data_IF_146694740330
#
_entry.id   IF_146694740330
#
_cell.length_a   1.000
_cell.length_b   1.000
_cell.length_c   1.000
_cell.angle_alpha   90.00
_cell.angle_beta   90.00
_cell.angle_gamma   90.00
#
_symmetry.space_group_name_H-M   'P 1'
#
loop_
_entity.id
_entity.type
_entity.pdbx_description
1 polymer ?
#
# COMPACT_ATOMS: atom_id res chain seq x y z
N UNK A 1 50.75 34.30 -18.73
CA UNK A 1 50.55 35.60 -17.42
C UNK A 1 49.10 36.14 -17.21
N UNK A 2 48.04 34.65 -16.89
CA UNK A 2 46.91 34.93 -16.44
C UNK A 2 46.46 33.80 -15.67
N UNK A 3 47.46 33.61 -14.52
CA UNK A 3 47.38 32.74 -13.43
C UNK A 3 47.77 32.55 -12.43
N UNK A 4 47.59 34.16 -11.81
CA UNK A 4 48.05 34.29 -10.85
C UNK A 4 47.11 35.04 -9.76
N UNK A 5 46.35 35.57 -9.66
CA UNK A 5 45.35 36.70 -9.40
C UNK A 5 44.15 35.92 -8.63
N UNK A 6 43.80 34.48 -8.70
CA UNK A 6 42.52 34.05 -8.02
C UNK A 6 42.77 32.88 -7.03
N UNK A 7 43.82 32.73 -6.51
CA UNK A 7 44.35 32.26 -5.42
C UNK A 7 44.89 32.75 -3.70
N UNK A 8 44.04 33.97 -3.58
CA UNK A 8 44.27 35.07 -2.72
C UNK A 8 42.99 35.23 -1.85
N UNK A 9 42.04 34.67 -2.01
CA UNK A 9 40.66 35.25 -1.28
C UNK A 9 40.42 34.01 -0.05
N UNK A 10 40.88 33.07 -0.58
CA UNK A 10 39.75 31.97 0.37
C UNK A 10 40.55 31.98 2.29
N UNK A 11 39.79 32.16 3.01
CA UNK A 11 39.73 32.11 4.02
C UNK A 11 40.37 32.62 5.47
N UNK A 12 39.40 33.70 5.72
CA UNK A 12 38.64 34.53 7.26
C UNK A 12 37.61 34.28 6.70
N UNK A 13 37.07 33.53 7.82
CA UNK A 13 36.54 34.49 9.50
C UNK A 13 35.77 35.39 9.91
N UNK A 14 34.78 35.28 10.64
CA UNK A 14 34.06 35.06 10.86
C UNK A 14 32.79 34.62 11.50
N UNK A 15 31.88 34.22 12.46
CA UNK A 15 30.32 34.26 12.86
C UNK A 15 30.02 35.76 13.33
N UNK A 16 28.88 35.69 13.27
CA UNK A 16 28.01 36.78 14.05
C UNK A 16 26.10 36.42 14.38
N UNK A 17 25.55 36.36 15.33
CA UNK A 17 24.30 35.75 15.56
C UNK A 17 23.95 37.15 16.01
N UNK A 18 22.23 37.54 15.69
CA UNK A 18 21.76 38.51 16.66
C UNK A 18 19.80 38.78 16.13
N UNK A 19 19.30 38.29 16.66
CA UNK A 19 18.35 38.77 17.30
C UNK A 19 17.11 39.52 16.37
N UNK A 20 16.40 39.70 15.90
CA UNK A 20 14.70 39.85 15.68
C UNK A 20 14.64 41.16 16.75
N UNK A 21 14.07 42.34 16.28
CA UNK A 21 13.12 43.13 16.87
C UNK A 21 12.01 44.06 16.56
N UNK A 22 11.24 44.97 17.26
CA UNK A 22 10.26 45.72 16.74
C UNK A 22 9.61 45.78 16.06
N UNK A 23 8.20 46.11 16.66
CA UNK A 23 6.80 46.54 15.87
C UNK A 23 7.03 48.12 16.24
N UNK A 24 6.31 48.76 14.73
CA UNK A 24 5.36 50.29 15.04
C UNK A 24 4.99 50.23 13.41
N UNK A 25 3.97 50.98 13.05
CA UNK A 25 2.81 50.82 13.30
C UNK A 25 2.04 52.26 12.56
N UNK A 26 0.72 51.95 11.38
CA UNK A 26 0.03 53.38 11.44
C UNK A 26 0.33 54.43 10.30
N UNK A 27 -0.72 54.40 9.84
CA UNK A 27 -1.63 55.08 8.44
C UNK A 27 -1.13 54.86 7.08
N UNK A 28 -2.24 55.00 6.25
CA UNK A 28 -3.32 55.81 6.17
C UNK A 28 -4.18 55.52 5.46
N UNK A 29 -5.81 55.59 6.15
CA UNK A 29 -6.43 55.24 5.37
C UNK A 29 -7.62 56.11 4.96
N UNK A 30 -8.51 56.03 3.65
CA UNK A 30 -8.70 56.95 2.55
C UNK A 30 -8.16 56.81 1.73
N UNK A 31 -8.59 56.70 0.18
CA UNK A 31 -9.83 57.27 -0.13
C UNK A 31 -10.65 56.05 -1.33
N UNK A 32 -12.22 56.26 -1.08
CA UNK A 32 -13.09 55.84 -2.10
C UNK A 32 -12.50 56.43 -3.17
N UNK A 33 -13.32 56.01 -4.77
CA UNK A 33 -14.53 55.52 -4.87
C UNK A 33 -13.77 55.09 -6.57
N UNK A 34 -14.54 53.66 -7.27
CA UNK A 34 -16.15 53.75 -7.13
C UNK A 34 -16.32 52.31 -7.41
N UNK A 35 -16.70 51.86 -9.02
CA UNK A 35 -17.13 50.38 -9.05
C UNK A 35 -16.30 49.23 -10.51
N UNK A 36 -16.40 48.13 -10.15
CA UNK A 36 -16.55 47.19 -11.30
C UNK A 36 -16.42 45.93 -10.83
N UNK A 37 -18.02 45.72 -11.48
CA UNK A 37 -18.16 44.20 -11.43
C UNK A 37 -17.54 43.17 -11.79
N UNK A 38 -17.38 41.33 -11.19
CA UNK A 38 -17.05 40.64 -11.64
C UNK A 38 -17.48 39.96 -10.68
N UNK A 39 -17.65 38.97 -10.68
CA UNK A 39 -18.20 37.54 -9.80
C UNK A 39 -16.96 36.76 -9.80
N UNK A 40 -15.73 36.67 -9.24
CA UNK A 40 -15.13 35.43 -8.54
C UNK A 40 -15.53 34.64 -7.26
N UNK A 41 -16.03 33.93 -6.76
CA UNK A 41 -16.35 33.10 -5.78
C UNK A 41 -14.87 32.67 -5.49
N UNK A 42 -14.11 33.76 -4.84
CA UNK A 42 -12.73 32.96 -3.25
C UNK A 42 -13.78 31.85 -2.34
N UNK A 43 -13.68 31.27 -2.19
CA UNK A 43 -13.78 30.11 -1.39
C UNK A 43 -12.55 30.39 -0.12
N UNK A 44 -12.94 30.97 1.06
CA UNK A 44 -12.14 31.54 1.70
C UNK A 44 -11.81 29.83 2.48
N UNK A 45 -10.69 29.40 2.17
CA UNK A 45 -10.14 28.16 3.23
C UNK A 45 -10.31 28.23 4.71
N UNK A 46 -11.78 27.95 5.07
CA UNK A 46 -11.75 27.58 6.65
C UNK A 46 -10.76 26.64 7.42
N UNK A 47 -10.23 27.34 8.15
CA UNK A 47 -8.81 26.95 9.10
C UNK A 47 -9.69 26.45 10.15
N UNK A 48 -9.84 25.06 10.45
CA UNK A 48 -10.62 24.14 11.68
C UNK A 48 -12.08 23.29 11.04
N UNK A 49 -12.17 23.34 9.65
CA UNK A 49 -12.76 21.93 9.69
C UNK A 49 -11.91 20.83 10.26
N UNK A 50 -12.97 19.98 10.87
CA UNK A 50 -12.24 18.61 11.57
C UNK A 50 -11.52 18.02 10.54
N UNK A 51 -10.28 17.37 10.98
CA UNK A 51 -9.68 16.58 9.62
C UNK A 51 -10.33 15.11 9.09
N UNK A 52 -11.46 15.08 8.36
CA UNK A 52 -12.30 13.88 8.02
C UNK A 52 -10.56 12.97 8.04
N UNK A 53 -11.41 11.57 8.15
CA UNK A 53 -10.38 10.68 8.64
C UNK A 53 -11.06 9.13 8.21
N UNK A 54 -11.23 8.74 7.25
CA UNK A 54 -11.57 7.77 6.49
C UNK A 54 -11.22 6.52 6.81
N UNK A 55 -9.72 6.45 6.52
CA UNK A 55 -8.75 5.32 6.33
C UNK A 55 -7.85 5.37 7.84
N UNK A 56 -7.39 4.36 8.31
CA UNK A 56 -6.90 3.98 9.88
C UNK A 56 -7.65 4.09 10.88
N UNK A 57 -9.05 3.89 10.42
CA UNK A 57 -10.22 4.02 11.65
C UNK A 57 -11.35 3.04 11.61
N UNK A 58 -12.37 2.88 12.64
CA UNK A 58 -12.94 1.68 12.25
C UNK A 58 -14.07 1.83 11.39
N UNK A 59 -14.35 0.78 10.82
CA UNK A 59 -15.46 0.33 9.70
C UNK A 59 -16.16 1.75 9.20
N UNK A 60 -17.33 1.36 10.65
CA UNK A 60 -18.48 1.93 10.86
C UNK A 60 -18.24 3.85 11.14
N UNK A 61 -16.92 4.11 11.57
CA UNK A 61 -16.05 5.08 11.86
C UNK A 61 -16.64 5.89 10.31
N UNK A 62 -15.86 5.08 9.36
CA UNK A 62 -15.46 5.46 8.21
C UNK A 62 -16.71 5.43 7.13
N UNK A 63 -17.82 4.87 7.31
CA UNK A 63 -19.31 4.99 6.55
C UNK A 63 -20.02 6.03 7.27
N UNK A 64 -19.64 6.13 8.82
CA UNK A 64 -20.35 7.38 8.79
C UNK A 64 -20.06 8.68 8.86
N UNK A 65 -18.63 9.14 8.50
CA UNK A 65 -17.53 10.04 8.23
C UNK A 65 -17.66 9.99 6.70
N UNK A 66 -17.91 9.22 5.76
CA UNK A 66 -18.32 9.56 4.64
C UNK A 66 -18.79 8.57 3.68
N UNK A 67 -20.81 8.75 4.13
CA UNK A 67 -21.44 8.15 3.55
C UNK A 67 -21.75 7.65 2.15
N UNK A 68 -21.88 6.81 1.85
CA UNK A 68 -21.77 6.38 0.14
C UNK A 68 -23.46 6.82 -0.21
N UNK A 69 -23.72 7.58 -1.23
CA UNK A 69 -25.24 7.94 -1.79
C UNK A 69 -26.15 7.08 -2.07
N UNK A 70 -25.68 5.83 -2.38
CA UNK A 70 -26.47 4.67 -2.87
C UNK A 70 -27.24 4.33 -1.48
N UNK A 71 -26.96 4.29 0.00
CA UNK A 71 -27.54 3.54 0.74
C UNK A 71 -26.58 2.33 1.15
N UNK A 72 -25.55 2.14 0.25
CA UNK A 72 -24.79 0.68 0.96
C UNK A 72 -24.01 1.10 2.31
N UNK A 73 -23.80 0.51 3.18
CA UNK A 73 -22.62 1.11 4.01
C UNK A 73 -21.59 0.80 3.92
N UNK A 74 -21.16 1.81 3.24
CA UNK A 74 -19.56 1.48 2.80
C UNK A 74 -19.46 2.87 2.68
N UNK A 75 -17.78 3.44 2.71
CA UNK A 75 -17.08 4.67 2.40
C UNK A 75 -17.60 5.27 1.21
N UNK A 76 -18.01 6.38 0.81
CA UNK A 76 -18.30 6.91 -0.50
C UNK A 76 -17.04 6.48 -1.58
N UNK A 77 -15.78 7.10 -0.79
CA UNK A 77 -14.12 6.73 -1.30
C UNK A 77 -14.26 5.38 -2.12
N UNK A 78 -14.82 4.78 -1.15
CA UNK A 78 -14.43 3.45 -1.23
C UNK A 78 -15.74 2.67 -2.39
N UNK A 79 -16.40 2.86 -2.48
CA UNK A 79 -17.57 3.16 -3.68
C UNK A 79 -17.27 3.56 -4.66
N UNK A 80 -16.67 4.41 -5.11
CA UNK A 80 -16.00 5.06 -5.99
C UNK A 80 -14.89 4.75 -6.75
N UNK A 81 -14.16 3.75 -5.73
CA UNK A 81 -13.10 3.20 -6.06
C UNK A 81 -13.00 1.73 -6.69
N UNK A 82 -14.25 0.92 -6.32
CA UNK A 82 -14.70 0.34 -6.78
C UNK A 82 -15.35 0.67 -7.92
N UNK A 83 -16.51 1.44 -8.18
CA UNK A 83 -16.97 1.93 -9.71
C UNK A 83 -15.91 1.89 -10.67
N UNK A 84 -14.95 2.78 -9.99
CA UNK A 84 -13.71 2.77 -11.08
C UNK A 84 -12.90 1.22 -11.48
N UNK A 85 -12.92 0.58 -10.56
CA UNK A 85 -12.10 -0.71 -11.20
C UNK A 85 -13.34 -1.09 -11.78
N UNK A 86 -14.45 -1.27 -11.80
CA UNK A 86 -15.53 -1.91 -12.51
C UNK A 86 -15.51 -1.09 -14.00
N UNK A 87 -15.54 -0.40 -13.98
CA UNK A 87 -15.60 0.44 -15.31
C UNK A 87 -14.39 0.49 -15.79
N UNK A 88 -13.16 0.57 -15.91
CA UNK A 88 -11.99 0.82 -16.55
C UNK A 88 -10.91 -0.30 -15.85
N UNK A 89 -11.07 -0.88 -14.93
CA UNK A 89 -10.06 -1.95 -14.19
C UNK A 89 -10.39 -3.61 -14.90
N UNK A 90 -11.53 -4.56 -15.68
CA UNK A 90 -11.74 -5.06 -15.91
C UNK A 90 -11.15 -5.81 -16.89
N UNK A 91 -10.04 -4.79 -17.83
CA UNK A 91 -9.77 -5.11 -18.65
C UNK A 91 -8.06 -5.03 -18.81
N UNK A 92 -7.52 -4.57 -17.56
CA UNK A 92 -6.78 -4.31 -16.96
C UNK A 92 -5.30 -5.29 -16.35
N UNK A 93 -4.34 -5.74 -17.29
CA UNK A 93 -3.63 -6.92 -17.39
C UNK A 93 -2.95 -6.69 -15.27
N UNK A 94 -3.35 -7.56 -14.67
CA UNK A 94 -2.74 -7.95 -13.40
C UNK A 94 -3.67 -6.84 -12.43
N UNK A 95 -4.81 -6.42 -12.75
CA UNK A 95 -5.40 -5.77 -11.78
C UNK A 95 -5.49 -6.58 -10.25
N UNK A 96 -5.41 -6.00 -9.35
CA UNK A 96 -5.30 -6.16 -7.68
C UNK A 96 -3.73 -6.85 -7.50
N UNK A 97 -3.53 -7.63 -8.06
CA UNK A 97 -1.97 -8.37 -8.88
C UNK A 97 -1.24 -6.78 -8.31
N UNK A 98 -0.75 -5.92 -9.14
CA UNK A 98 0.08 -5.48 -9.42
C UNK A 98 -0.34 -3.87 -8.49
N UNK A 99 0.81 -3.18 -8.29
CA UNK A 99 0.28 -2.24 -7.20
C UNK A 99 1.04 -1.02 -8.00
N UNK A 100 -0.14 0.12 -7.38
CA UNK A 100 1.08 1.63 -8.49
C UNK A 100 1.94 2.07 -7.10
N UNK A 101 2.29 3.25 -8.03
CA UNK A 101 3.57 3.97 -6.79
C UNK A 101 2.98 4.29 -5.26
N UNK A 102 4.32 3.68 -4.64
CA UNK A 102 3.74 4.28 -3.32
C UNK A 102 3.43 5.62 -3.21
N UNK A 103 4.12 6.59 -3.50
CA UNK A 103 4.02 8.15 -3.67
C UNK A 103 2.14 8.74 -4.13
N UNK A 104 2.04 7.76 -4.87
CA UNK A 104 0.40 8.14 -5.63
C UNK A 104 -0.34 7.51 -4.78
N UNK A 105 -0.29 6.13 -3.83
CA UNK A 105 -1.41 5.97 -3.22
C UNK A 105 -1.40 6.69 -1.81
N UNK A 106 -0.34 7.44 -1.08
CA UNK A 106 -0.03 8.60 -0.21
C UNK A 106 -0.23 9.51 -0.32
N UNK A 107 -0.64 10.13 -1.93
CA UNK A 107 -1.64 11.32 -2.25
C UNK A 107 -2.84 11.07 -2.60
N UNK A 108 -2.77 9.87 -2.96
CA UNK A 108 -4.44 9.20 -2.72
C UNK A 108 -5.34 8.79 -0.98
N UNK A 109 -4.44 8.32 -0.62
CA UNK A 109 -5.03 8.40 1.14
C UNK A 109 -5.15 9.60 1.78
N UNK A 110 -4.40 10.51 1.27
CA UNK A 110 -4.54 12.12 1.50
C UNK A 110 -5.53 13.07 1.59
N UNK A 111 -6.18 12.75 0.15
CA UNK A 111 -7.32 13.01 -0.74
C UNK A 111 -8.83 12.50 -0.28
N UNK A 112 -8.01 10.74 0.36
CA UNK A 112 -9.11 9.94 1.09
C UNK A 112 -9.60 10.76 2.25
N UNK A 113 -8.99 10.58 3.19
CA UNK A 113 -9.08 11.39 4.34
C UNK A 113 -10.01 12.72 4.59
N UNK A 114 -9.01 13.61 3.47
CA UNK A 114 -9.43 15.03 3.58
C UNK A 114 -10.72 15.44 2.85
N UNK A 115 -11.17 14.61 2.31
CA UNK A 115 -12.50 14.79 1.33
C UNK A 115 -12.47 15.31 -0.05
N UNK A 116 -11.23 15.22 -0.53
CA UNK A 116 -10.79 16.15 -1.70
C UNK A 116 -11.30 15.06 -2.78
N UNK A 117 -11.47 15.43 -4.12
CA UNK A 117 -12.02 14.38 -4.83
C UNK A 117 -10.71 13.88 -6.00
N UNK A 118 -11.09 12.61 -5.32
CA UNK A 118 -10.48 11.25 -6.00
C UNK A 118 -10.32 11.38 -7.71
N UNK A 119 -9.05 11.14 -7.83
CA UNK A 119 -9.17 11.31 -9.30
C UNK A 119 -7.93 10.12 -10.30
N UNK A 120 -8.87 8.64 -9.94
CA UNK A 120 -7.60 7.90 -10.80
C UNK A 120 -7.37 8.15 -12.13
N UNK A 121 -6.25 7.35 -12.54
CA UNK A 121 -5.35 7.71 -13.50
C UNK A 121 -5.41 6.33 -14.57
N UNK A 122 -5.48 5.06 -13.34
CA UNK A 122 -5.58 3.73 -13.82
C UNK A 122 -6.42 3.22 -12.84
N UNK A 123 -6.78 1.62 -13.13
CA UNK A 123 -6.89 0.89 -12.95
C UNK A 123 -6.35 0.31 -11.23
N UNK A 124 -5.24 0.16 -11.37
CA UNK A 124 -4.30 0.09 -10.36
C UNK A 124 -4.74 0.72 -9.37
N UNK A 125 -4.14 2.00 -9.38
CA UNK A 125 -4.80 3.03 -8.63
C UNK A 125 -5.58 2.59 -7.06
N UNK A 126 -7.06 2.83 -8.14
CA UNK A 126 -8.40 2.24 -7.18
C UNK A 126 -8.28 1.14 -6.34
N UNK A 127 -7.41 0.04 -7.22
CA UNK A 127 -7.71 -1.26 -6.64
C UNK A 127 -6.35 -0.77 -5.75
N UNK A 128 -5.64 -0.36 -5.55
CA UNK A 128 -4.46 -0.04 -4.90
C UNK A 128 -4.86 0.41 -3.41
N UNK A 129 -6.22 1.60 -3.75
CA UNK A 129 -6.79 2.25 -2.28
C UNK A 129 -7.70 1.43 -1.81
N UNK A 130 -8.27 0.79 -2.48
CA UNK A 130 -9.16 -0.57 -1.60
C UNK A 130 -7.95 -1.61 -0.90
N UNK A 131 -7.16 -1.75 -1.43
CA UNK A 131 -6.25 -2.61 -0.82
C UNK A 131 -5.43 -2.07 0.02
N UNK A 132 -5.40 -0.85 -0.17
CA UNK A 132 -5.19 -0.02 1.34
C UNK A 132 -6.24 0.50 2.42
N UNK A 133 -7.21 0.87 2.41
CA UNK A 133 -8.31 0.77 3.26
C UNK A 133 -7.58 -0.74 3.74
N UNK A 134 -8.48 -1.71 3.46
CA UNK A 134 -9.26 -2.95 4.21
C UNK A 134 -7.70 -3.14 5.40
N UNK A 135 -6.43 -2.72 4.40
CA UNK A 135 -5.00 -3.12 5.62
C UNK A 135 -5.37 -2.49 6.32
N UNK A 136 -5.65 -1.23 6.93
CA UNK A 136 -5.79 -0.01 7.41
C UNK A 136 -6.42 -0.16 8.54
N UNK A 137 -7.97 -0.91 8.73
CA UNK A 137 -8.96 -1.11 9.44
C UNK A 137 -8.22 -2.02 10.74
N UNK A 138 -8.55 -1.51 12.26
CA UNK A 138 -8.24 -1.76 12.99
C UNK A 138 -8.86 -2.80 13.83
N UNK A 139 -9.56 -3.70 12.95
CA UNK A 139 -10.00 -4.99 13.09
C UNK A 139 -10.22 -5.58 11.77
N UNK A 140 -9.43 -6.81 11.57
CA UNK A 140 -9.81 -7.26 9.71
C UNK A 140 -11.37 -7.44 10.00
N UNK A 141 -11.84 -7.51 8.60
CA UNK A 141 -12.59 -7.68 7.91
C UNK A 141 -13.60 -9.34 8.35
N UNK A 142 -12.89 -10.11 8.39
CA UNK A 142 -12.70 -11.08 8.45
C UNK A 142 -12.50 -11.36 9.86
N UNK A 143 -13.06 -11.78 10.68
CA UNK A 143 -13.09 -12.14 12.10
C UNK A 143 -12.12 -13.14 12.65
N UNK A 144 -12.00 -13.31 13.80
CA UNK A 144 -10.82 -14.44 14.03
C UNK A 144 -11.59 -15.93 14.04
N UNK A 145 -12.83 -16.27 14.98
CA UNK A 145 -13.95 -17.04 14.73
C UNK A 145 -14.41 -17.44 13.08
N UNK A 146 -14.10 -16.75 12.27
CA UNK A 146 -14.50 -16.63 10.86
C UNK A 146 -12.82 -17.56 10.18
N UNK A 147 -12.08 -17.67 10.54
CA UNK A 147 -10.46 -18.06 10.31
C UNK A 147 -10.33 -19.39 10.89
N UNK A 148 -10.79 -19.73 12.25
CA UNK A 148 -10.75 -21.02 12.66
C UNK A 148 -11.69 -21.90 12.55
N UNK A 149 -13.13 -21.42 11.86
CA UNK A 149 -14.46 -22.09 11.28
C UNK A 149 -13.97 -22.43 9.67
N UNK A 150 -12.98 -21.53 8.96
CA UNK A 150 -12.95 -22.16 7.81
C UNK A 150 -11.71 -22.98 7.96
N UNK A 151 -10.71 -22.86 8.68
CA UNK A 151 -9.43 -23.54 9.12
C UNK A 151 -10.11 -25.20 9.27
N UNK A 152 -11.36 -25.22 9.47
CA UNK A 152 -12.03 -27.15 10.39
C UNK A 152 -12.60 -27.31 8.57
N UNK A 153 -12.05 -26.64 7.77
CA UNK A 153 -12.70 -27.39 5.88
C UNK A 153 -11.28 -27.68 5.44
N UNK A 154 -12.19 -29.48 5.36
CA UNK A 154 -10.85 -29.90 3.89
C UNK A 154 -11.32 -30.23 2.77
N UNK A 155 -12.62 -29.48 2.33
CA UNK A 155 -13.09 -30.02 1.00
C UNK A 155 -12.14 -29.41 0.08
N UNK A 156 -12.06 -29.89 -1.51
CA UNK A 156 -12.02 -29.08 -2.26
C UNK A 156 -12.67 -28.09 -2.43
N UNK A 157 -11.60 -26.64 -3.09
CA UNK A 157 -12.31 -25.61 -2.97
C UNK A 157 -12.57 -25.82 -4.68
N UNK A 158 -12.23 -26.49 -5.62
CA UNK A 158 -12.99 -26.44 -6.95
C UNK A 158 -14.01 -26.88 -7.43
N UNK A 159 -14.91 -27.35 -5.98
CA UNK A 159 -16.40 -27.47 -5.89
C UNK A 159 -17.58 -26.52 -5.34
N UNK A 160 -18.54 -26.58 -5.02
CA UNK A 160 -19.54 -25.79 -4.38
C UNK A 160 -19.34 -26.39 -2.72
N UNK A 161 -18.57 -26.33 -2.12
CA UNK A 161 -18.33 -27.11 -0.64
C UNK A 161 -19.80 -27.84 0.31
N UNK A 162 -19.94 -28.80 0.50
CA UNK A 162 -21.47 -28.89 1.66
C UNK A 162 -21.25 -29.53 2.58
N UNK A 163 -19.28 -29.35 3.33
CA UNK A 163 -19.74 -30.00 4.75
C UNK A 163 -19.86 -29.12 6.01
N UNK A 164 -20.27 -29.65 7.11
CA UNK A 164 -20.47 -28.67 8.63
C UNK A 164 -20.13 -27.74 8.56
N UNK A 165 -19.11 -27.81 8.23
CA UNK A 165 -18.70 -26.09 8.32
C UNK A 165 -19.34 -25.08 7.63
N UNK A 166 -19.83 -25.13 6.68
CA UNK A 166 -20.56 -24.50 5.75
C UNK A 166 -22.20 -24.36 6.19
N UNK A 167 -22.21 -25.03 7.10
CA UNK A 167 -23.80 -24.56 7.86
C UNK A 167 -23.47 -23.77 8.96
N UNK A 168 -22.36 -23.80 9.68
CA UNK A 168 -21.79 -22.91 10.50
C UNK A 168 -21.47 -21.44 10.55
N UNK A 169 -20.97 -21.26 8.74
CA UNK A 169 -20.52 -20.06 8.33
C UNK A 169 -22.06 -18.90 7.87
N UNK A 170 -22.97 -19.62 8.19
CA UNK A 170 -24.64 -19.02 8.25
C UNK A 170 -25.34 -19.37 8.85
N UNK A 171 -24.50 -20.09 10.20
CA UNK A 171 -25.70 -20.27 11.00
C UNK A 171 -25.62 -19.31 12.19
N UNK A 172 -26.46 -18.32 11.98
CA UNK A 172 -27.14 -17.99 13.22
C UNK A 172 -28.15 -16.91 12.23
N UNK A 173 -27.76 -16.44 11.48
CA UNK A 173 -28.81 -15.45 10.74
C UNK A 173 -29.84 -16.02 10.33
N UNK A 174 -30.89 -16.29 10.84
CA UNK A 174 -32.02 -16.97 10.71
C UNK A 174 -33.04 -15.44 9.66
N UNK A 175 -32.24 -15.87 8.26
CA UNK A 175 -32.54 -15.42 7.01
C UNK A 175 -34.48 -15.24 6.88
N UNK A 176 -35.24 -14.80 7.57
CA UNK A 176 -36.20 -14.62 6.55
C UNK A 176 -35.95 -14.13 5.69
N UNK A 177 -37.00 -15.23 4.70
CA UNK A 177 -36.64 -15.18 3.29
C UNK A 177 -38.18 -14.61 2.83
N UNK A 178 -38.25 -12.99 3.30
CA UNK A 178 -39.08 -11.96 2.16
C UNK A 178 -38.46 -11.47 1.02
N UNK A 179 -39.39 -12.79 0.05
CA UNK A 179 -38.94 -12.48 -1.37
C UNK A 179 -38.76 -11.25 -2.15
N UNK A 180 -37.80 -10.60 -1.88
CA UNK A 180 -37.48 -9.65 -3.22
C UNK A 180 -36.31 -9.08 -3.48
N UNK A 181 -35.48 -9.07 -4.80
CA UNK A 181 -34.24 -8.48 -5.16
C UNK A 181 -33.99 -6.71 -4.47
N UNK A 182 -33.17 -6.93 -2.92
CA UNK A 182 -32.74 -5.88 -3.06
C UNK A 182 -31.58 -6.85 -2.30
N UNK A 183 -29.89 -5.88 -2.39
CA UNK A 183 -28.43 -6.49 -1.78
C UNK A 183 -28.65 -5.44 -0.33
N UNK A 184 -28.96 -6.05 0.27
CA UNK A 184 -28.98 -5.00 1.69
C UNK A 184 -28.02 -5.92 2.47
N UNK A 185 -26.73 -5.78 2.62
CA UNK A 185 -25.69 -6.19 3.55
C UNK A 185 -26.08 -5.34 4.65
N UNK A 186 -27.16 -6.17 5.86
CA UNK A 186 -27.30 -5.78 7.11
C UNK A 186 -26.59 -6.41 8.16
N UNK A 187 -25.65 -5.98 8.78
CA UNK A 187 -24.63 -6.57 9.59
C UNK A 187 -25.05 -6.02 11.60
N UNK A 188 -25.41 -6.93 11.87
CA UNK A 188 -26.00 -6.88 13.31
C UNK A 188 -25.00 -6.97 14.17
N UNK A 189 -24.91 -5.35 14.48
CA UNK A 189 -23.85 -4.76 16.00
C UNK A 189 -24.40 -5.71 17.00
N UNK A 190 -24.12 -6.58 17.83
CA UNK A 190 -24.16 -7.29 19.30
C UNK A 190 -23.23 -6.06 20.17
N UNK A 191 -24.22 -5.25 21.00
CA UNK A 191 -24.15 -4.46 22.16
C UNK A 191 -23.79 -5.65 23.62
N UNK A 192 -22.62 -5.36 24.09
CA UNK A 192 -22.43 -5.32 25.37
C UNK A 192 -21.21 -5.55 26.00
N UNK A 193 -21.70 -4.57 26.95
CA UNK A 193 -20.23 -4.00 28.17
C UNK A 193 -21.01 -4.43 29.62
N UNK A 194 -20.53 -4.41 30.95
CA UNK A 194 -19.34 -4.28 31.19
C UNK A 194 -19.50 -5.20 32.43
N UNK A 195 -17.95 -6.15 32.60
CA UNK A 195 -17.58 -6.52 34.05
C UNK A 195 -17.57 -7.72 34.89
N UNK A 196 -16.56 -7.57 35.76
CA UNK A 196 -15.72 -8.74 36.60
C UNK A 196 -15.23 -10.51 36.02
N UNK A 197 -13.96 -11.08 36.27
CA UNK A 197 -13.51 -10.64 37.01
C UNK A 197 -12.31 -11.50 36.99
N UNK A 198 -11.07 -11.69 37.09
CA UNK A 198 -9.79 -11.60 37.84
C UNK A 198 -9.84 -13.08 37.84
N UNK A 199 -8.43 -13.94 37.77
CA UNK A 199 -7.68 -14.93 38.34
C UNK A 199 -6.44 -15.89 37.07
N UNK A 200 -5.71 -15.31 37.96
CA UNK A 200 -4.43 -16.58 37.66
C UNK A 200 -3.84 -16.97 36.22
N UNK A 201 -2.15 -17.38 36.21
CA UNK A 201 -1.84 -17.39 34.43
C UNK A 201 -1.64 -18.57 34.67
N UNK A 202 -0.79 -19.47 34.03
CA UNK A 202 -0.33 -20.39 33.48
C UNK A 202 0.73 -20.33 32.50
N UNK A 203 2.01 -20.24 32.42
CA UNK A 203 3.37 -19.39 31.21
C UNK A 203 3.73 -20.73 30.45
N UNK A 204 3.78 -21.03 29.22
CA UNK A 204 3.87 -21.89 27.96
C UNK A 204 4.53 -21.15 26.96
N UNK A 205 5.74 -21.40 26.39
CA UNK A 205 6.53 -20.61 25.52
C UNK A 205 6.29 -20.26 24.36
N UNK A 206 6.94 -19.08 23.70
CA UNK A 206 6.46 -18.55 22.53
C UNK A 206 7.86 -19.78 21.64
N UNK A 207 6.98 -20.18 20.39
CA UNK A 207 8.61 -20.75 19.15
C UNK A 207 8.64 -19.57 18.59
N UNK A 208 10.02 -19.41 18.36
CA UNK A 208 10.37 -18.58 17.87
C UNK A 208 10.61 -19.52 16.21
N UNK A 209 10.21 -18.51 15.58
CA UNK A 209 10.37 -18.75 14.13
C UNK A 209 11.69 -18.45 13.64
N UNK A 210 12.82 -19.29 13.51
CA UNK A 210 14.00 -19.21 13.32
C UNK A 210 14.16 -19.38 11.71
N UNK A 211 14.02 -18.46 10.79
CA UNK A 211 14.62 -18.35 9.51
C UNK A 211 15.86 -18.53 9.25
N UNK A 212 16.19 -19.88 8.81
CA UNK A 212 17.37 -19.96 8.43
C UNK A 212 18.25 -18.79 7.45
N UNK A 213 18.56 -18.27 7.45
CA UNK A 213 19.92 -17.49 6.86
C UNK A 213 21.01 -18.24 6.51
N UNK A 214 20.95 -18.35 5.29
CA UNK A 214 22.04 -19.34 4.47
C UNK A 214 23.51 -18.30 4.84
N UNK A 215 24.15 -18.73 5.49
CA UNK A 215 25.59 -17.76 5.84
C UNK A 215 26.63 -17.63 4.86
N UNK A 216 27.25 -16.73 4.74
CA UNK A 216 28.38 -16.61 3.73
C UNK A 216 29.58 -17.29 3.98
N UNK A 217 29.68 -18.76 3.74
CA UNK A 217 31.03 -20.04 3.89
C UNK A 217 31.81 -19.56 2.16
N UNK A 218 32.90 -18.52 3.02
CA UNK A 218 34.08 -18.81 2.19
C UNK A 218 34.34 -19.97 2.12
N UNK A 219 34.66 -20.55 1.44
CA UNK A 219 35.59 -22.10 1.10
C UNK A 219 36.97 -21.49 0.46
N UNK A 220 37.94 -21.62 0.84
CA UNK A 220 39.02 -21.37 0.61
C UNK A 220 39.69 -23.13 0.04
N UNK A 221 40.19 -23.20 -1.25
CA UNK A 221 40.91 -24.35 -1.65
C UNK A 221 41.55 -24.38 -2.54
N UNK A 222 42.71 -25.33 -1.96
CA UNK A 222 43.74 -25.59 -2.68
C UNK A 222 44.80 -26.80 -3.10
N UNK A 223 44.72 -26.96 -4.25
CA UNK A 223 45.96 -27.74 -4.79
C UNK A 223 45.25 -29.05 -5.45
N UNK A 224 45.61 -29.52 -6.37
CA UNK A 224 46.61 -29.52 -7.61
C UNK A 224 46.58 -30.18 -9.08
N UNK A 225 46.83 -30.06 -9.88
CA UNK A 225 47.00 -30.26 -11.15
C UNK A 225 46.42 -31.24 -12.13
N UNK A 226 46.71 -31.93 -13.37
CA UNK A 226 45.91 -31.38 -14.40
C UNK A 226 45.71 -32.72 -15.34
N UNK A 227 44.80 -31.94 -16.11
CA UNK A 227 44.42 -33.17 -17.62
C UNK A 227 43.92 -32.63 -18.46
N UNK A 228 44.00 -31.78 -19.90
CA UNK A 228 43.21 -31.73 -20.94
C UNK A 228 42.14 -32.17 -20.92
N UNK A 229 41.50 -30.65 -21.10
CA UNK A 229 39.84 -30.82 -21.13
C UNK A 229 39.14 -29.38 -20.80
N UNK A 230 39.84 -28.25 -21.18
CA UNK A 230 39.43 -26.72 -20.54
C UNK A 230 37.89 -26.47 -20.83
N UNK A 231 37.43 -26.80 -19.99
CA UNK A 231 35.74 -26.10 -19.23
C UNK A 231 36.08 -24.51 -19.30
N UNK A 232 35.46 -23.66 -20.14
CA UNK A 232 36.24 -21.91 -19.89
C UNK A 232 35.44 -21.67 -19.07
N UNK A 233 35.59 -21.38 -17.29
CA UNK A 233 35.26 -21.23 -16.30
C UNK A 233 34.51 -19.82 -16.70
N UNK A 234 33.07 -19.54 -16.77
CA UNK A 234 32.51 -17.74 -17.10
C UNK A 234 33.99 -17.00 -15.96
N UNK A 235 33.60 -15.72 -15.97
CA UNK A 235 34.03 -14.79 -15.63
C UNK A 235 33.52 -14.32 -14.36
N UNK A 236 34.12 -14.20 -13.13
CA UNK A 236 33.56 -14.01 -11.94
C UNK A 236 32.68 -12.57 -12.16
N UNK A 237 32.87 -11.54 -13.03
CA UNK A 237 31.96 -10.53 -13.86
C UNK A 237 30.61 -10.79 -14.17
N UNK A 238 30.68 -12.15 -15.28
CA UNK A 238 30.18 -12.53 -16.10
C UNK A 238 28.85 -13.47 -15.25
N UNK A 239 29.23 -13.89 -14.43
CA UNK A 239 28.64 -14.83 -13.43
C UNK A 239 27.89 -14.13 -12.48
N UNK A 240 28.48 -12.88 -11.74
CA UNK A 240 27.93 -12.17 -11.53
C UNK A 240 26.48 -11.58 -11.85
N UNK A 241 27.29 -11.02 -13.23
CA UNK A 241 25.63 -10.41 -14.07
C UNK A 241 25.05 -10.97 -15.05
N UNK A 242 24.85 -12.49 -14.66
CA UNK A 242 24.20 -14.19 -15.40
C UNK A 242 23.54 -13.52 -13.95
N UNK A 243 23.97 -14.07 -12.44
CA UNK A 243 22.86 -14.11 -11.52
C UNK A 243 22.48 -12.45 -10.76
N UNK A 244 22.71 -11.47 -11.75
CA UNK A 244 21.98 -9.96 -11.89
C UNK A 244 21.03 -10.36 -13.00
N UNK A 245 20.56 -10.64 -13.64
CA UNK A 245 19.58 -10.70 -14.63
C UNK A 245 18.66 -12.02 -14.59
N UNK A 246 19.06 -12.88 -13.61
CA UNK A 246 18.18 -14.43 -13.72
C UNK A 246 17.76 -13.52 -12.00
N UNK A 247 17.87 -13.05 -11.42
CA UNK A 247 17.18 -12.38 -9.99
C UNK A 247 15.73 -10.86 -10.75
N UNK A 248 16.36 -10.66 -12.03
CA UNK A 248 14.87 -9.86 -12.59
C UNK A 248 14.34 -10.36 -13.16
N UNK A 249 14.77 -11.75 -13.87
CA UNK A 249 13.63 -12.34 -14.37
C UNK A 249 12.62 -13.06 -13.62
N UNK A 250 13.35 -13.21 -12.06
CA UNK A 250 12.25 -13.70 -11.03
C UNK A 250 11.33 -12.74 -10.62
N UNK A 251 11.98 -11.58 -10.15
CA UNK A 251 11.11 -9.97 -9.82
C UNK A 251 10.19 -10.05 -11.05
N UNK A 252 10.17 -10.17 -12.25
CA UNK A 252 9.35 -9.82 -13.20
C UNK A 252 8.75 -11.61 -13.33
N UNK A 253 8.32 -12.01 -12.82
CA UNK A 253 7.57 -13.42 -12.63
C UNK A 253 6.31 -12.76 -11.60
N UNK A 254 7.08 -12.40 -10.64
CA UNK A 254 6.34 -11.90 -9.15
C UNK A 254 4.83 -10.89 -10.00
N UNK A 255 5.26 -10.13 -10.79
CA UNK A 255 4.85 -9.21 -11.98
C UNK A 255 3.92 -9.57 -12.77
N UNK A 256 4.28 -10.71 -13.32
CA UNK A 256 4.08 -11.51 -14.15
C UNK A 256 4.03 -10.64 -16.14
N UNK A 257 5.29 -10.18 -16.01
CA UNK A 257 5.85 -9.33 -17.21
C UNK A 257 6.51 -10.46 -17.82
N UNK A 258 5.72 -11.36 -18.73
CA UNK A 258 6.20 -12.31 -20.00
C UNK A 258 7.53 -11.76 -20.32
N UNK A 259 7.17 -10.53 -21.09
CA UNK A 259 8.04 -9.81 -21.56
C UNK A 259 9.62 -9.61 -21.00
N UNK A 260 9.73 -8.80 -20.29
CA UNK A 260 10.53 -9.13 -19.53
C UNK A 260 11.25 -10.08 -18.72
N UNK A 261 10.54 -11.51 -18.54
CA UNK A 261 11.01 -12.19 -18.28
C UNK A 261 11.72 -13.04 -19.31
N UNK A 262 11.27 -13.28 -20.67
CA UNK A 262 11.83 -13.49 -21.53
C UNK A 262 13.28 -12.66 -22.15
N UNK A 263 13.20 -11.57 -21.68
CA UNK A 263 14.38 -10.58 -22.11
C UNK A 263 15.42 -10.96 -21.15
N UNK A 264 14.96 -10.62 -19.95
CA UNK A 264 16.49 -11.17 -18.72
C UNK A 264 16.89 -12.29 -18.75
N UNK A 265 16.27 -13.44 -18.86
CA UNK A 265 16.77 -14.80 -19.07
C UNK A 265 17.54 -15.12 -20.38
N UNK A 266 17.01 -14.36 -21.53
CA UNK A 266 18.09 -14.54 -22.94
C UNK A 266 19.85 -13.62 -22.83
N UNK A 267 19.17 -12.45 -21.78
CA UNK A 267 20.75 -11.80 -21.22
C UNK A 267 21.48 -12.76 -20.67
N UNK A 268 20.65 -13.65 -19.68
CA UNK A 268 21.65 -14.09 -18.49
C UNK A 268 22.01 -15.91 -19.70
N UNK A 269 21.71 -16.00 -20.42
CA UNK A 269 21.79 -17.13 -21.24
C UNK A 269 23.47 -16.43 -22.59
N UNK A 270 23.13 -15.47 -22.72
CA UNK A 270 24.23 -14.69 -23.62
C UNK A 270 25.53 -14.81 -22.99
N UNK A 271 25.39 -14.39 -21.65
CA UNK A 271 26.31 -14.24 -20.52
C UNK A 271 27.04 -15.71 -20.47
N UNK A 272 26.50 -16.71 -20.78
CA UNK A 272 26.66 -17.99 -20.48
C UNK A 272 27.41 -19.04 -21.75
N UNK A 273 26.56 -18.86 -22.68
CA UNK A 273 27.25 -19.45 -24.43
C UNK A 273 28.07 -19.83 -24.56
N UNK A 274 29.30 -19.08 -23.93
CA UNK A 274 30.66 -18.68 -25.01
C UNK A 274 31.38 -19.58 -24.11
N UNK A 275 31.10 -20.13 -22.63
CA UNK A 275 32.03 -21.09 -21.88
C UNK A 275 31.73 -22.88 -21.81
#
# INVERSE_FOLDING_TARGET
>A
MVEELEKEKKRKGLRLVSRKSTKKMLGKWKKLDEAGDKSDKEYMAGENEPLRQVLGVQLETAIEVDPSLDGVPLPAFFRHAIDYVETHGLTLEGIYRVSSPKSRLDELEKKANDGSPLNFVEGHEAAGLIKRFLRQLPEPLLSSDFENLVKNCTCDWRGVCQCPVRSQLWGSAVFYMGSRRSVNIEVPYVLKDPHVGRATGSFVPQQDYSNPTPGNTIVADASSDPTLGGERKPSVEAFNEARKYTKYALSAIDYEDTRAVVENLRKALSLMENF
#
